data_IF_692871439128
#
_entry.id   IF_692871439128
#
_cell.length_a   1.000
_cell.length_b   1.000
_cell.length_c   1.000
_cell.angle_alpha   90.00
_cell.angle_beta   90.00
_cell.angle_gamma   90.00
#
_symmetry.space_group_name_H-M   'P 1'
#
loop_
_entity.id
_entity.type
_entity.pdbx_description
1 polymer ?
#
# COMPACT_ATOMS: atom_id res chain seq x y z
N UNK A 1 -0.91 -12.53 -3.14
CA UNK A 1 -1.25 -13.03 -2.42
C UNK A 1 -1.79 -11.83 -0.95
N UNK A 2 -3.33 -11.69 -0.55
CA UNK A 2 -4.00 -10.56 -0.07
C UNK A 2 -3.72 -11.26 1.44
N UNK A 3 -3.49 -10.37 2.27
CA UNK A 3 -3.33 -10.30 3.57
C UNK A 3 -4.38 -8.90 4.42
N UNK A 4 -5.29 -9.05 4.72
CA UNK A 4 -6.63 -8.15 5.70
C UNK A 4 -6.17 -8.33 7.29
N UNK A 5 -6.25 -7.22 7.94
CA UNK A 5 -6.82 -6.95 9.12
C UNK A 5 -5.26 -8.04 9.77
N UNK A 6 -5.80 -8.97 10.93
CA UNK A 6 -4.68 -9.79 11.72
C UNK A 6 -3.99 -11.04 11.33
N UNK A 7 -4.18 -11.38 9.43
CA UNK A 7 -3.33 -11.55 9.38
C UNK A 7 -1.89 -12.51 9.24
N UNK A 8 -1.14 -13.31 8.82
CA UNK A 8 0.48 -13.67 8.67
C UNK A 8 0.69 -13.22 7.66
N UNK A 9 1.47 -12.25 7.21
CA UNK A 9 2.08 -11.50 6.22
C UNK A 9 3.49 -12.09 6.03
N UNK A 10 4.17 -13.19 7.30
CA UNK A 10 5.28 -13.92 7.06
C UNK A 10 4.99 -14.70 6.21
N UNK A 11 4.17 -15.48 6.86
CA UNK A 11 3.16 -16.83 6.22
C UNK A 11 2.63 -16.63 4.56
N UNK A 12 2.24 -15.05 4.30
CA UNK A 12 2.06 -14.75 2.55
C UNK A 12 3.52 -14.76 2.06
N UNK A 13 4.64 -14.01 2.43
CA UNK A 13 5.33 -13.50 1.84
C UNK A 13 6.16 -15.32 1.34
N UNK A 14 6.46 -15.93 2.65
CA UNK A 14 6.90 -17.32 2.49
C UNK A 14 6.69 -18.17 1.43
N UNK A 15 4.93 -18.06 0.98
CA UNK A 15 4.70 -18.75 -0.30
C UNK A 15 4.97 -18.57 -1.43
N UNK A 16 5.30 -17.20 -1.47
CA UNK A 16 6.33 -16.82 -2.85
C UNK A 16 5.65 -16.06 -3.89
N UNK A 17 4.38 -15.44 -3.15
CA UNK A 17 4.03 -14.33 -4.52
C UNK A 17 4.79 -13.16 -4.73
N UNK A 18 4.23 -12.82 -6.51
CA UNK A 18 5.23 -11.90 -6.83
C UNK A 18 4.21 -10.32 -6.11
N UNK A 19 3.14 -10.56 -5.79
CA UNK A 19 2.51 -9.43 -5.41
C UNK A 19 1.89 -9.45 -3.71
N UNK A 20 2.15 -8.59 -3.38
CA UNK A 20 1.87 -9.29 -1.67
C UNK A 20 1.15 -8.21 -1.21
N UNK A 21 -0.41 -8.17 -1.27
CA UNK A 21 -1.31 -7.30 -0.74
C UNK A 21 -1.51 -7.19 0.99
N UNK A 22 -1.70 -5.68 1.61
CA UNK A 22 -1.46 -5.59 2.84
C UNK A 22 -2.27 -4.53 2.93
N UNK A 23 -2.53 -4.60 4.19
CA UNK A 23 -3.67 -3.24 4.74
C UNK A 23 -2.99 -1.91 5.23
N UNK A 24 -3.16 -0.87 4.90
CA UNK A 24 -1.74 0.17 5.11
C UNK A 24 -2.22 0.76 6.41
N UNK A 25 -1.42 0.20 7.29
CA UNK A 25 -1.91 0.64 8.34
C UNK A 25 -0.80 0.17 9.76
N UNK A 26 -0.83 0.99 11.24
CA UNK A 26 0.27 0.53 11.91
C UNK A 26 0.87 -0.81 12.29
N UNK A 27 -0.24 -1.72 11.98
CA UNK A 27 0.50 -3.09 12.82
C UNK A 27 0.55 -3.57 11.43
N UNK A 28 1.03 -3.23 10.26
CA UNK A 28 2.00 -3.92 9.36
C UNK A 28 3.20 -3.58 9.41
N UNK A 29 3.90 -2.41 10.43
CA UNK A 29 4.91 -2.43 10.81
C UNK A 29 5.44 -3.66 11.51
N UNK A 30 4.42 -4.62 12.12
CA UNK A 30 5.04 -5.50 12.95
C UNK A 30 5.71 -6.48 12.19
N UNK A 31 5.27 -6.22 10.40
CA UNK A 31 6.44 -7.46 9.99
C UNK A 31 7.00 -6.81 8.95
N UNK A 32 7.62 -5.04 9.66
CA UNK A 32 8.29 -4.43 8.43
C UNK A 32 9.45 -5.24 7.62
N UNK A 33 10.19 -6.46 8.26
CA UNK A 33 11.35 -7.12 7.95
C UNK A 33 10.79 -7.70 6.78
N UNK A 34 9.94 -8.70 6.83
CA UNK A 34 9.05 -8.69 5.91
C UNK A 34 8.91 -8.09 4.59
N UNK A 35 8.33 -6.66 4.67
CA UNK A 35 7.92 -6.13 3.76
C UNK A 35 9.20 -5.60 3.11
N UNK A 36 9.95 -5.30 3.96
CA UNK A 36 11.32 -5.06 3.40
C UNK A 36 11.94 -5.94 2.69
N UNK A 37 12.13 -7.06 3.08
CA UNK A 37 12.91 -8.08 2.08
C UNK A 37 11.70 -8.75 0.93
N UNK A 38 10.53 -8.42 0.62
CA UNK A 38 9.59 -9.05 -0.08
C UNK A 38 10.25 -7.69 -1.36
N UNK A 39 9.96 -6.42 -0.91
CA UNK A 39 10.78 -4.92 -2.03
C UNK A 39 11.93 -5.29 -2.25
N UNK A 40 13.20 -5.69 -1.44
CA UNK A 40 14.93 -6.13 -2.07
C UNK A 40 14.74 -6.92 -2.84
N UNK A 41 13.57 -8.02 -3.03
CA UNK A 41 13.46 -9.26 -3.91
C UNK A 41 12.71 -8.98 -4.94
N UNK A 42 12.73 -7.26 -5.35
CA UNK A 42 11.71 -6.76 -6.89
C UNK A 42 10.27 -7.52 -6.80
N UNK A 43 9.93 -7.60 -5.50
CA UNK A 43 8.04 -7.89 -4.78
C UNK A 43 7.52 -6.68 -5.38
N UNK A 44 6.65 -6.90 -5.52
CA UNK A 44 5.62 -6.07 -5.44
C UNK A 44 4.42 -5.94 -4.31
N UNK A 45 4.27 -4.61 -3.85
CA UNK A 45 3.49 -4.22 -2.26
C UNK A 45 2.16 -3.82 -3.48
N UNK A 46 0.90 -4.55 -2.80
CA UNK A 46 -0.34 -3.86 -2.83
C UNK A 46 -1.02 -3.29 -1.66
N UNK A 47 -0.74 -1.80 -1.80
CA UNK A 47 -1.06 -1.25 -0.41
C UNK A 47 -2.31 -0.97 -0.30
N UNK A 48 -3.71 -1.60 0.62
CA UNK A 48 -4.75 -1.55 1.39
C UNK A 48 -4.54 -0.74 1.99
N UNK A 49 -4.90 0.98 0.85
CA UNK A 49 -4.80 2.02 1.66
C UNK A 49 -6.10 2.96 1.94
N UNK A 50 -7.03 2.53 0.81
CA UNK A 50 -8.81 2.96 1.21
C UNK A 50 -9.27 2.13 1.93
N UNK A 51 -10.06 2.31 3.31
CA UNK A 51 -10.64 1.23 4.15
C UNK A 51 -11.83 0.64 3.69
N UNK A 52 -12.28 -0.57 4.07
CA UNK A 52 -13.56 -0.97 3.70
C UNK A 52 -13.81 -1.46 4.67
N UNK A 53 -13.94 -1.23 6.17
CA UNK A 53 -14.74 -1.39 7.36
C UNK A 53 -15.41 -0.36 7.94
N UNK A 54 -14.98 1.02 7.16
CA UNK A 54 -15.87 2.17 7.45
C UNK A 54 -15.89 2.97 6.35
N UNK A 55 -16.49 4.43 6.40
CA UNK A 55 -17.31 5.10 5.11
C UNK A 55 -16.05 6.03 4.17
N UNK A 56 -15.58 5.68 3.34
CA UNK A 56 -14.46 6.57 2.48
C UNK A 56 -14.71 7.95 2.34
N UNK A 57 -14.50 9.02 3.23
CA UNK A 57 -14.75 10.11 2.81
C UNK A 57 -14.41 10.47 1.35
N UNK A 58 -14.72 11.75 1.07
CA UNK A 58 -14.63 12.24 -0.29
C UNK A 58 -13.23 12.88 -1.01
N UNK A 59 -12.46 12.19 0.07
CA UNK A 59 -10.97 12.93 0.06
C UNK A 59 -9.65 12.03 0.11
N UNK A 60 -8.54 11.78 -0.59
CA UNK A 60 -7.38 10.99 -0.55
C UNK A 60 -6.57 11.49 0.96
N UNK A 61 -6.99 12.56 1.81
CA UNK A 61 -5.71 12.96 1.89
C UNK A 61 -5.56 12.20 3.53
N UNK A 62 -6.40 11.89 3.91
CA UNK A 62 -6.82 10.87 5.06
C UNK A 62 -6.22 9.49 4.95
N UNK A 63 -6.35 8.59 4.07
CA UNK A 63 -5.72 7.47 2.84
C UNK A 63 -3.93 7.92 2.93
N UNK A 64 -4.00 9.50 2.33
CA UNK A 64 -2.82 9.12 1.76
C UNK A 64 -1.65 9.79 3.06
N UNK A 65 -1.90 10.57 4.21
CA UNK A 65 -1.26 10.54 5.23
C UNK A 65 -1.03 9.29 6.07
N UNK A 66 -1.34 8.39 5.97
CA UNK A 66 -1.43 6.63 6.82
C UNK A 66 -0.21 6.28 5.78
N UNK A 67 -0.45 6.29 4.49
CA UNK A 67 -0.35 5.51 3.81
C UNK A 67 1.55 6.27 3.46
N UNK A 68 1.71 7.36 3.88
CA UNK A 68 2.80 7.99 3.67
C UNK A 68 3.90 8.15 5.31
N UNK A 69 3.31 7.97 6.36
CA UNK A 69 3.64 7.61 7.32
C UNK A 69 3.89 5.83 7.53
N UNK A 70 3.04 5.63 7.36
CA UNK A 70 4.14 3.64 6.93
C UNK A 70 5.21 3.81 5.98
N UNK A 71 5.43 4.26 4.69
CA UNK A 71 6.22 4.40 4.17
C UNK A 71 7.78 5.39 4.98
N UNK A 72 7.22 6.12 5.28
CA UNK A 72 8.03 7.15 6.30
C UNK A 72 8.95 5.65 7.42
N UNK A 73 8.20 5.61 7.77
CA UNK A 73 8.58 4.51 9.08
C UNK A 73 9.53 3.20 8.35
N UNK A 74 9.04 2.64 7.10
CA UNK A 74 9.63 1.96 6.56
C UNK A 74 10.83 2.18 6.31
N UNK A 75 11.09 3.35 5.91
CA UNK A 75 12.12 4.07 4.89
C UNK A 75 13.09 4.30 6.33
N UNK A 76 12.62 4.76 7.52
CA UNK A 76 13.46 4.98 8.71
C UNK A 76 13.90 3.37 9.62
N UNK A 77 13.54 2.28 8.96
CA UNK A 77 14.15 1.19 9.32
C UNK A 77 15.37 0.54 8.31
N UNK A 78 15.29 1.62 7.03
CA UNK A 78 16.02 1.38 6.28
C UNK A 78 15.74 0.27 4.94
N UNK A 79 14.66 0.79 4.64
CA UNK A 79 13.48 0.27 3.58
C UNK A 79 14.09 1.62 2.13
N UNK A 80 14.54 1.37 0.84
CA UNK A 80 14.79 2.37 0.08
C UNK A 80 13.60 3.12 -0.37
N UNK A 81 13.58 4.24 -0.15
CA UNK A 81 12.61 5.04 -0.22
C UNK A 81 11.72 5.43 -1.53
N UNK A 82 12.79 4.95 -2.60
CA UNK A 82 12.07 5.25 -4.17
C UNK A 82 11.28 3.89 -4.72
N UNK A 83 11.95 2.68 -3.93
CA UNK A 83 11.42 1.19 -3.98
C UNK A 83 10.39 1.23 -3.73
N UNK A 84 10.04 1.59 -2.43
CA UNK A 84 8.33 2.06 -1.57
C UNK A 84 7.37 2.32 -2.72
N UNK A 85 8.16 3.36 -3.35
CA UNK A 85 6.96 4.06 -4.31
C UNK A 85 7.24 3.71 -5.43
N UNK A 86 7.77 2.81 -6.27
CA UNK A 86 8.07 2.80 -7.65
C UNK A 86 7.26 1.11 -7.37
N UNK A 87 7.71 -0.02 -6.29
CA UNK A 87 6.98 -1.45 -5.97
C UNK A 87 5.55 -1.09 -5.55
N UNK A 88 4.88 -0.72 -5.63
CA UNK A 88 3.70 -0.21 -5.31
C UNK A 88 2.85 -0.05 -6.03
N UNK A 89 1.52 -0.90 -5.54
CA UNK A 89 -0.05 -0.44 -6.05
C UNK A 89 -1.35 0.19 -4.87
N UNK A 90 -2.37 0.34 -5.06
CA UNK A 90 -2.76 0.91 -4.16
C UNK A 90 -4.06 -0.06 -4.36
N UNK A 91 -4.57 -0.16 -3.52
CA UNK A 91 -6.08 -1.00 -3.34
C UNK A 91 -7.16 -0.34 -2.30
N UNK A 92 -8.25 -1.09 -2.48
CA UNK A 92 -9.42 -0.99 -0.78
C UNK A 92 -8.33 -2.15 -0.08
N UNK A 93 -8.75 -1.81 1.22
CA UNK A 93 -7.90 -2.54 2.38
C UNK A 93 -8.15 -4.17 2.28
N UNK A 94 -9.47 -4.44 2.24
CA UNK A 94 -10.00 -5.81 1.57
C UNK A 94 -10.99 -5.93 0.70
N UNK A 95 -11.39 -7.27 0.15
CA UNK A 95 -12.92 -7.46 -0.63
C UNK A 95 -14.20 -5.91 -0.22
N UNK A 96 -14.73 -6.25 -1.32
CA UNK A 96 -15.80 -5.51 -1.38
C UNK A 96 -17.43 -5.56 -1.44
N UNK A 97 -16.76 -6.91 -1.13
CA UNK A 97 -18.40 -7.33 -0.98
C UNK A 97 -19.63 -7.33 -0.01
N UNK A 98 -19.68 -6.46 0.45
CA UNK A 98 -20.55 -5.97 1.60
C UNK A 98 -20.83 -4.58 0.99
N UNK A 99 -20.43 -4.02 -0.02
CA UNK A 99 -20.57 -2.70 -0.18
C UNK A 99 -21.59 -2.79 -1.35
N UNK A 100 -22.50 -1.63 -1.45
CA UNK A 100 -23.03 -1.29 -2.11
C UNK A 100 -22.53 -0.97 -4.04
N UNK A 101 -23.16 -1.28 -5.18
CA UNK A 101 -22.24 -0.44 -6.48
C UNK A 101 -21.75 0.73 -6.17
N UNK A 102 -22.28 1.61 -5.97
CA UNK A 102 -21.87 2.75 -5.95
C UNK A 102 -21.01 3.29 -4.96
N UNK A 103 -21.25 2.41 -3.60
CA UNK A 103 -19.59 2.91 -2.86
C UNK A 103 -18.72 2.34 -3.08
N UNK A 104 -18.74 0.85 -3.51
CA UNK A 104 -17.81 0.12 -4.43
C UNK A 104 -16.72 1.28 -5.28
N UNK A 105 -17.67 1.53 -6.07
CA UNK A 105 -16.95 2.49 -7.12
C UNK A 105 -16.49 3.53 -6.67
N UNK A 106 -16.84 4.29 -5.70
CA UNK A 106 -16.30 5.53 -4.57
C UNK A 106 -15.19 4.45 -4.00
N UNK A 107 -14.68 3.74 -3.71
CA UNK A 107 -13.87 3.11 -2.85
C UNK A 107 -12.47 3.39 -4.07
N UNK A 108 -12.90 2.22 -4.95
CA UNK A 108 -11.88 1.96 -6.17
C UNK A 108 -11.54 3.66 -6.81
N UNK A 109 -12.68 4.57 -7.02
CA UNK A 109 -12.30 6.00 -7.26
C UNK A 109 -11.40 6.54 -6.52
N UNK A 110 -11.17 6.51 -5.27
CA UNK A 110 -10.27 7.20 -4.64
C UNK A 110 -8.92 6.19 -4.25
N UNK A 111 -9.30 4.93 -4.71
CA UNK A 111 -7.75 4.16 -4.44
C UNK A 111 -6.93 4.81 -5.94
N UNK A 112 -7.58 4.57 -7.07
CA UNK A 112 -7.11 5.96 -8.30
C UNK A 112 -6.64 6.65 -8.03
N UNK A 113 -7.50 7.80 -7.70
CA UNK A 113 -6.94 9.11 -7.25
C UNK A 113 -5.39 8.99 -6.88
N UNK A 114 -5.34 7.66 -5.38
CA UNK A 114 -3.86 7.86 -4.84
C UNK A 114 -2.77 7.01 -5.67
N UNK A 115 -3.35 6.53 -6.42
CA UNK A 115 -2.86 5.73 -7.12
C UNK A 115 -1.59 6.78 -8.40
N UNK A 116 -2.65 7.53 -8.70
CA UNK A 116 -2.03 8.95 -9.98
C UNK A 116 -1.14 9.83 -9.02
N UNK A 117 -1.67 9.80 -7.46
CA UNK A 117 -0.28 10.31 -6.62
C UNK A 117 0.84 10.01 -6.25
N UNK A 118 0.69 8.50 -6.25
CA UNK A 118 2.47 7.79 -6.16
C UNK A 118 2.79 7.98 -7.41
N UNK A 119 2.60 7.57 -8.36
CA UNK A 119 2.54 7.47 -10.15
C UNK A 119 3.42 8.93 -10.05
N UNK A 120 2.93 10.24 -10.21
CA UNK A 120 3.86 11.67 -9.65
C UNK A 120 4.91 11.43 -8.75
N UNK A 121 4.86 11.22 -7.42
CA UNK A 121 6.04 10.81 -6.49
C UNK A 121 7.18 10.06 -7.39
N UNK A 122 6.64 8.81 -7.95
CA UNK A 122 7.88 7.83 -8.56
C UNK A 122 8.64 8.43 -9.72
N UNK A 123 7.48 9.47 -10.62
CA UNK A 123 8.25 9.81 -11.31
C UNK A 123 9.01 11.12 -10.94
N UNK A 124 8.54 12.33 -10.00
CA UNK A 124 9.56 12.79 -9.75
C UNK A 124 10.96 12.11 -8.94
N UNK A 125 11.09 10.92 -8.27
CA UNK A 125 11.91 10.56 -7.50
C UNK A 125 12.85 10.05 -8.36
N UNK A 126 12.48 9.18 -9.73
CA UNK A 126 13.50 9.02 -10.18
C UNK A 126 14.17 9.74 -11.47
N UNK A 127 13.99 11.24 -11.52
CA UNK A 127 14.36 12.35 -11.75
C UNK A 127 15.65 13.11 -10.60
N UNK A 128 15.03 12.77 -9.55
CA UNK A 128 16.24 13.15 -8.62
C UNK A 128 17.20 12.79 -8.52
N UNK A 129 17.19 11.09 -8.98
CA UNK A 129 18.62 10.32 -8.73
C UNK A 129 18.96 10.22 -10.01
N UNK A 130 18.85 10.68 -11.01
CA UNK A 130 19.22 10.57 -12.14
C UNK A 130 20.06 11.75 -12.41
N UNK A 131 20.17 12.90 -11.76
CA UNK A 131 20.98 14.20 -11.95
C UNK A 131 22.15 14.26 -10.66
#
# INVERSE_FOLDING_TARGET
MHVCGDGDARLAHAAGPDVLGITASDSALEDADVLMRHLEADGWIAWGAVPTDRPVGDSTEGPWRRLVGLWCELTRRGCDPVRVRTHGLVTPACGLAGHGEAQAAHALHIASEMADRIGDQAVAARLTVGA
#
